data_IF_586280888178
#
_entry.id   IF_586280888178
#
_cell.length_a   1.000
_cell.length_b   1.000
_cell.length_c   1.000
_cell.angle_alpha   90.00
_cell.angle_beta   90.00
_cell.angle_gamma   90.00
#
_symmetry.space_group_name_H-M   'P 1'
#
loop_
_entity.id
_entity.type
_entity.pdbx_description
1 polymer ?
#
# COMPACT_ATOMS: atom_id res chain seq x y z
N UNK A 1 -23.47 -2.19 -26.76
CA UNK A 1 -22.37 -1.08 -27.12
C UNK A 1 -22.52 0.26 -26.64
N UNK A 2 -21.63 0.95 -26.20
CA UNK A 2 -21.91 2.03 -26.08
C UNK A 2 -20.86 3.11 -27.54
N UNK A 3 -21.37 4.23 -27.90
CA UNK A 3 -20.61 5.18 -28.45
C UNK A 3 -20.77 6.73 -27.66
N UNK A 4 -19.32 7.14 -28.44
CA UNK A 4 -19.32 8.08 -27.61
C UNK A 4 -18.87 9.29 -28.79
N UNK A 5 -19.27 10.30 -29.11
CA UNK A 5 -19.41 11.14 -30.63
C UNK A 5 -18.34 12.41 -30.27
N UNK A 6 -17.54 12.36 -29.42
CA UNK A 6 -16.76 13.62 -28.96
C UNK A 6 -17.69 15.12 -29.47
N UNK A 7 -17.12 16.22 -29.71
CA UNK A 7 -16.37 16.56 -31.08
C UNK A 7 -14.17 16.00 -30.37
N UNK A 8 -14.38 16.39 -29.36
CA UNK A 8 -13.07 16.58 -28.20
C UNK A 8 -12.64 15.09 -27.56
N UNK A 9 -11.26 14.82 -27.43
CA UNK A 9 -10.94 13.68 -26.83
C UNK A 9 -11.12 13.61 -25.53
N UNK A 10 -11.11 15.10 -24.99
CA UNK A 10 -11.65 15.25 -23.13
C UNK A 10 -13.22 15.29 -23.31
N UNK A 11 -14.09 15.42 -23.98
CA UNK A 11 -15.33 15.18 -23.83
C UNK A 11 -15.53 13.89 -24.28
N UNK A 12 -15.02 13.25 -24.77
CA UNK A 12 -14.88 11.48 -25.05
C UNK A 12 -14.90 11.42 -23.56
N UNK A 13 -13.89 11.62 -22.76
CA UNK A 13 -13.96 11.13 -21.64
C UNK A 13 -14.76 11.20 -20.68
N UNK A 14 -14.89 12.45 -20.64
CA UNK A 14 -16.14 12.73 -19.67
C UNK A 14 -17.23 11.90 -20.19
N UNK A 15 -17.85 12.06 -21.06
CA UNK A 15 -18.44 10.91 -21.56
C UNK A 15 -18.87 9.28 -20.96
N UNK A 16 -17.58 9.45 -21.02
CA UNK A 16 -17.05 8.05 -20.92
C UNK A 16 -17.12 7.54 -19.27
N UNK A 17 -16.82 8.36 -18.53
CA UNK A 17 -16.84 8.71 -16.97
C UNK A 17 -18.42 9.15 -16.44
N UNK A 18 -19.05 9.59 -17.01
CA UNK A 18 -20.86 9.72 -16.77
C UNK A 18 -21.50 8.53 -16.82
N UNK A 19 -21.07 7.55 -17.64
CA UNK A 19 -21.74 6.21 -17.73
C UNK A 19 -20.51 5.14 -16.61
N UNK A 20 -19.61 5.33 -16.66
CA UNK A 20 -18.65 4.21 -15.01
C UNK A 20 -18.28 4.93 -14.21
N UNK A 21 -18.67 5.76 -14.13
CA UNK A 21 -18.22 6.11 -13.12
C UNK A 21 -17.05 7.45 -12.90
N UNK A 22 -16.77 7.94 -12.30
CA UNK A 22 -15.32 9.14 -11.83
C UNK A 22 -14.16 7.88 -10.82
N UNK A 23 -13.30 8.36 -11.00
CA UNK A 23 -12.14 7.82 -9.73
C UNK A 23 -12.47 8.33 -8.77
N UNK A 24 -12.59 7.25 -7.52
CA UNK A 24 -12.27 7.41 -6.52
C UNK A 24 -11.39 8.77 -5.77
N UNK A 25 -10.98 9.68 -5.34
CA UNK A 25 -10.32 10.33 -4.94
C UNK A 25 -9.19 9.40 -3.68
N UNK A 26 -7.57 9.15 -4.25
CA UNK A 26 -6.98 8.47 -3.68
C UNK A 26 -6.42 9.14 -2.20
N UNK A 27 -6.51 8.30 -0.68
CA UNK A 27 -5.77 8.82 0.37
C UNK A 27 -4.23 9.34 -0.15
N UNK A 28 -3.88 10.60 0.77
CA UNK A 28 -2.78 11.39 -0.06
C UNK A 28 -1.51 10.75 -0.06
N UNK A 29 -1.18 9.88 1.35
CA UNK A 29 -0.40 9.03 1.12
C UNK A 29 -0.25 7.58 0.24
N UNK A 30 -1.19 7.37 -0.63
CA UNK A 30 -1.16 6.39 -1.87
C UNK A 30 -0.61 7.05 -3.12
N UNK A 31 -0.63 8.24 -3.25
CA UNK A 31 0.25 9.10 -4.08
C UNK A 31 1.55 9.49 -4.04
N UNK A 32 2.70 9.24 -2.44
CA UNK A 32 4.07 9.39 -2.54
C UNK A 32 4.56 8.30 -2.74
N UNK A 33 5.82 8.21 -2.74
CA UNK A 33 6.61 7.02 -2.75
C UNK A 33 6.49 5.74 -2.57
N UNK A 34 5.98 4.66 -2.44
CA UNK A 34 5.95 3.57 -1.87
C UNK A 34 7.34 2.38 -1.83
N UNK A 35 7.17 1.92 -1.34
CA UNK A 35 8.86 1.23 -1.84
C UNK A 35 8.35 -0.74 -0.97
N UNK A 36 8.12 -1.38 -1.86
CA UNK A 36 7.60 -2.80 -1.64
C UNK A 36 9.21 -3.76 -1.56
N UNK A 37 9.12 -4.94 -0.87
CA UNK A 37 10.25 -6.00 -1.45
C UNK A 37 9.57 -7.43 -1.15
N UNK A 38 9.44 -8.05 -2.21
CA UNK A 38 8.97 -9.37 -1.54
C UNK A 38 10.15 -10.13 -1.04
N UNK A 39 10.16 -10.63 0.11
CA UNK A 39 10.66 -11.59 0.96
C UNK A 39 11.44 -10.67 2.64
N UNK A 40 10.70 -9.59 3.01
CA UNK A 40 11.30 -9.41 4.37
C UNK A 40 11.10 -10.42 5.40
N UNK A 41 12.40 -10.83 5.40
CA UNK A 41 12.78 -11.68 6.54
C UNK A 41 11.74 -12.01 7.80
N UNK A 42 12.19 -10.31 8.17
CA UNK A 42 11.20 -9.97 9.24
C UNK A 42 10.29 -8.45 9.60
N UNK A 43 9.85 -8.12 10.68
CA UNK A 43 9.76 -6.93 10.77
C UNK A 43 10.93 -5.80 10.84
N UNK A 44 11.42 -6.23 11.82
CA UNK A 44 12.95 -5.74 11.71
C UNK A 44 13.80 -5.51 10.53
N UNK A 45 13.81 -6.05 9.99
CA UNK A 45 14.36 -5.60 8.33
C UNK A 45 13.93 -4.90 7.42
N UNK A 46 12.54 -4.90 7.77
CA UNK A 46 11.58 -4.33 6.80
C UNK A 46 11.65 -2.56 7.35
N UNK A 47 11.74 -2.39 8.59
CA UNK A 47 12.24 -0.99 9.72
C UNK A 47 13.16 -1.16 9.12
N UNK A 48 14.47 -1.40 9.07
CA UNK A 48 15.95 -1.27 8.85
C UNK A 48 15.38 -0.48 7.88
N UNK A 49 15.49 -1.33 6.69
CA UNK A 49 15.32 -0.79 5.35
C UNK A 49 14.63 0.68 4.94
N UNK A 50 13.46 0.84 5.67
CA UNK A 50 12.43 1.98 5.23
C UNK A 50 13.94 3.24 6.36
N UNK A 51 14.26 3.08 7.12
CA UNK A 51 15.11 4.15 7.99
C UNK A 51 16.26 3.97 6.82
N UNK A 52 17.10 3.55 6.83
CA UNK A 52 17.82 3.73 5.61
C UNK A 52 17.44 4.31 4.32
N UNK A 53 16.49 4.18 3.56
CA UNK A 53 16.12 4.79 2.82
C UNK A 53 15.77 6.19 2.92
N UNK A 54 14.71 6.33 4.29
CA UNK A 54 14.96 7.98 4.83
C UNK A 54 16.08 8.92 5.35
N UNK A 55 17.20 7.97 5.46
CA UNK A 55 18.51 8.45 6.43
C UNK A 55 19.35 8.97 4.80
N UNK A 56 19.11 8.12 3.64
CA UNK A 56 19.51 8.17 2.46
C UNK A 56 18.91 9.51 1.67
N UNK A 57 18.02 10.04 2.45
CA UNK A 57 17.11 11.60 1.43
C UNK A 57 16.18 11.06 0.83
N UNK A 58 15.79 10.25 0.73
CA UNK A 58 14.08 9.35 -0.48
C UNK A 58 13.35 10.32 0.23
N UNK A 59 12.29 10.97 -0.04
CA UNK A 59 11.08 11.24 0.20
C UNK A 59 10.19 9.59 -0.04
N UNK A 60 9.97 9.02 1.00
CA UNK A 60 9.68 7.46 1.18
C UNK A 60 7.95 7.82 1.98
N UNK A 61 6.85 7.72 1.67
CA UNK A 61 5.26 7.92 2.00
C UNK A 61 4.80 6.36 2.71
N UNK A 62 5.36 5.63 2.03
CA UNK A 62 4.56 3.98 2.48
C UNK A 62 5.90 3.13 2.24
N UNK A 63 5.54 1.92 3.39
CA UNK A 63 6.28 0.96 2.94
C UNK A 63 5.27 -0.11 2.99
N UNK A 64 5.79 -1.73 1.95
CA UNK A 64 4.77 -2.28 1.99
C UNK A 64 5.41 -3.55 2.29
N UNK A 65 4.63 -4.43 2.94
CA UNK A 65 4.78 -5.88 3.53
C UNK A 65 3.66 -6.64 2.14
N UNK A 66 5.17 -7.53 1.98
CA UNK A 66 4.86 -8.55 1.16
C UNK A 66 4.11 -9.78 2.13
N UNK A 67 3.53 -10.84 1.17
CA UNK A 67 2.89 -12.01 1.86
C UNK A 67 3.92 -12.76 2.88
N UNK A 68 4.74 -12.77 3.07
CA UNK A 68 5.64 -13.17 3.79
C UNK A 68 5.65 -13.12 5.75
N UNK A 69 4.38 -11.51 5.41
CA UNK A 69 4.39 -11.22 7.16
C UNK A 69 3.20 -11.92 7.41
N UNK A 70 2.41 -13.15 6.63
CA UNK A 70 1.22 -13.78 6.89
C UNK A 70 2.05 -15.24 7.77
N UNK A 71 1.03 -15.37 8.49
CA UNK A 71 0.99 -17.30 9.39
C UNK A 71 0.41 -18.24 8.21
N UNK A 72 1.97 -18.63 7.26
CA UNK A 72 1.91 -19.82 6.13
C UNK A 72 0.95 -19.11 5.21
N UNK A 73 1.23 -17.87 4.78
CA UNK A 73 0.33 -16.80 3.73
C UNK A 73 -0.96 -17.23 3.59
N UNK A 74 -1.75 -17.27 4.96
CA UNK A 74 -3.02 -17.11 5.42
C UNK A 74 -3.32 -15.86 5.05
N UNK A 75 -4.37 -15.69 4.13
CA UNK A 75 -4.57 -14.02 4.37
C UNK A 75 -5.34 -13.73 5.91
N UNK A 76 -5.21 -12.69 6.04
CA UNK A 76 -5.59 -11.86 7.75
C UNK A 76 -5.14 -12.61 8.72
N UNK A 77 -3.73 -12.70 8.97
CA UNK A 77 -2.63 -13.72 9.44
C UNK A 77 -1.58 -12.65 9.74
N UNK A 78 -1.01 -12.81 10.74
CA UNK A 78 0.31 -12.05 10.98
C UNK A 78 1.26 -13.35 11.58
N UNK A 79 2.31 -14.08 10.95
CA UNK A 79 3.51 -14.97 11.33
C UNK A 79 4.04 -14.53 12.64
N UNK A 80 3.67 -15.23 14.08
CA UNK A 80 3.93 -15.08 15.23
C UNK A 80 5.67 -15.22 15.42
N UNK A 81 6.17 -15.54 14.30
CA UNK A 81 7.92 -15.53 14.65
C UNK A 81 8.43 -14.70 13.66
N UNK A 82 8.06 -14.17 12.71
CA UNK A 82 8.54 -12.96 11.91
C UNK A 82 8.08 -11.82 11.91
N UNK A 83 6.71 -11.54 12.52
CA UNK A 83 5.88 -10.50 12.15
C UNK A 83 4.67 -10.84 13.47
N UNK A 84 5.61 -10.88 15.09
CA UNK A 84 4.62 -10.99 16.01
C UNK A 84 3.22 -10.06 15.97
N UNK A 85 2.46 -10.01 16.17
CA UNK A 85 0.92 -10.12 16.96
C UNK A 85 0.99 -9.14 18.04
N UNK A 86 1.64 -9.29 19.00
CA UNK A 86 2.20 -8.86 20.15
C UNK A 86 2.53 -7.10 20.05
N UNK A 87 3.34 -6.76 18.55
CA UNK A 87 3.35 -5.43 17.75
C UNK A 87 2.33 -4.89 17.67
N UNK A 88 1.90 -3.72 17.99
CA UNK A 88 0.70 -3.19 17.45
C UNK A 88 1.09 -2.38 16.10
N UNK A 89 -0.12 -2.54 14.96
CA UNK A 89 0.15 -1.86 13.90
C UNK A 89 0.71 -0.53 14.27
N UNK A 90 -0.14 0.26 15.43
CA UNK A 90 -0.09 1.85 16.04
C UNK A 90 1.84 1.93 16.56
N UNK A 91 2.08 0.89 16.93
CA UNK A 91 3.65 1.19 17.29
C UNK A 91 4.78 0.99 15.50
N UNK A 92 3.87 0.01 15.09
CA UNK A 92 5.13 0.30 13.81
C UNK A 92 4.83 1.80 13.02
N UNK A 93 3.79 1.84 13.23
CA UNK A 93 3.42 3.64 12.45
C UNK A 93 4.33 4.26 12.94
N UNK A 94 4.08 4.19 14.34
CA UNK A 94 5.11 5.74 15.28
C UNK A 94 6.28 5.37 15.39
N UNK A 95 6.98 3.96 15.21
CA UNK A 95 8.13 3.61 14.95
C UNK A 95 8.73 4.23 13.87
N UNK A 96 8.11 4.38 12.61
CA UNK A 96 8.17 4.62 10.87
C UNK A 96 8.00 6.02 10.64
N UNK A 97 7.05 6.84 11.83
CA UNK A 97 6.49 7.80 11.34
C UNK A 97 6.31 7.90 9.44
N UNK A 98 6.03 7.04 9.23
CA UNK A 98 4.94 6.51 8.02
C UNK A 98 3.76 5.30 7.92
N UNK A 99 2.82 5.12 6.97
CA UNK A 99 1.99 4.63 6.48
C UNK A 99 3.07 3.01 6.40
N UNK A 100 2.39 1.79 6.51
CA UNK A 100 3.04 0.74 6.30
C UNK A 100 0.95 -0.46 5.54
N UNK A 101 1.82 -0.77 4.64
CA UNK A 101 0.60 -1.56 3.95
C UNK A 101 0.52 -2.79 4.03
N UNK A 102 -0.15 -3.95 3.67
CA UNK A 102 0.07 -5.29 3.73
C UNK A 102 -0.46 -6.07 2.36
N UNK A 103 0.01 -6.78 2.17
CA UNK A 103 -0.03 -6.93 0.93
C UNK A 103 -0.80 -8.62 1.15
N UNK A 104 -2.04 -8.66 0.57
CA UNK A 104 -2.86 -10.07 0.86
C UNK A 104 -3.34 -10.57 -0.43
N UNK A 105 -3.25 -11.98 -0.47
CA UNK A 105 -3.29 -12.55 -1.82
C UNK A 105 -4.58 -12.01 -2.86
N UNK A 106 -5.07 -11.42 -2.68
CA UNK A 106 -6.46 -10.75 -4.09
C UNK A 106 -6.90 -10.05 -3.10
N UNK A 107 -6.54 -8.90 -2.56
CA UNK A 107 -6.89 -7.53 -2.02
C UNK A 107 -5.90 -6.82 -1.34
N UNK A 108 -5.40 -5.74 -1.70
CA UNK A 108 -4.47 -4.84 -1.22
C UNK A 108 -5.65 -4.19 0.12
N UNK A 109 -5.32 -4.77 1.24
CA UNK A 109 -6.17 -4.73 2.54
C UNK A 109 -4.79 -3.15 3.21
N UNK A 110 -5.75 -2.18 2.59
CA UNK A 110 -4.94 -0.61 3.33
C UNK A 110 -5.51 -0.70 4.57
N UNK A 111 -5.19 -1.45 5.46
CA UNK A 111 -4.57 -0.84 6.89
C UNK A 111 -4.83 -0.09 7.66
N UNK A 112 -6.09 0.92 7.75
CA UNK A 112 -5.63 2.15 8.59
C UNK A 112 -5.33 1.76 10.04
N UNK A 113 -4.40 2.98 10.15
CA UNK A 113 -4.18 3.76 11.29
C UNK A 113 -5.34 4.38 12.03
#
# INVERSE_FOLDING_TARGET
MYFFPGPTPDEVTQQYLALVGRPFLPAYWGLGFQISRYGYKDLDELINVTERNVAAGIPLDTTVADIDYMDRYKDFTTGEVRFPVSVSFSEVFDRLDRFLRYLQNSVILQIFC
#
